data_IF_285109344441
#
_entry.id   IF_285109344441
#
_cell.length_a   1.000
_cell.length_b   1.000
_cell.length_c   1.000
_cell.angle_alpha   90.00
_cell.angle_beta   90.00
_cell.angle_gamma   90.00
#
_symmetry.space_group_name_H-M   'P 1'
#
loop_
_entity.id
_entity.type
_entity.pdbx_description
1 polymer ?
#
# COMPACT_ATOMS: atom_id res chain seq x y z
N UNK A 1 22.68 10.71 -18.51
CA UNK A 1 23.39 11.96 -17.54
C UNK A 1 23.44 12.94 -18.24
N UNK A 2 23.56 12.83 -19.66
CA UNK A 2 24.13 14.27 -20.30
C UNK A 2 22.84 14.69 -20.34
N UNK A 3 22.35 15.79 -20.66
CA UNK A 3 21.06 16.74 -20.68
C UNK A 3 20.39 16.48 -19.47
N UNK A 4 20.32 15.87 -18.39
CA UNK A 4 19.56 15.86 -16.93
C UNK A 4 19.93 17.50 -15.93
N UNK A 5 18.73 18.04 -15.75
CA UNK A 5 19.07 19.23 -14.26
C UNK A 5 19.57 18.68 -12.80
N UNK A 6 19.96 19.08 -12.02
CA UNK A 6 19.92 18.44 -10.60
C UNK A 6 19.09 18.67 -10.01
N UNK A 7 17.85 17.92 -9.59
CA UNK A 7 17.31 18.77 -8.22
C UNK A 7 17.28 18.10 -6.26
N UNK A 8 17.12 18.62 -6.18
CA UNK A 8 17.15 18.83 -4.51
C UNK A 8 15.60 18.54 -3.74
N UNK A 9 15.65 17.30 -3.26
CA UNK A 9 14.58 16.73 -2.80
C UNK A 9 14.85 16.16 -1.71
N UNK A 10 13.57 16.15 -0.53
CA UNK A 10 13.48 15.74 0.55
C UNK A 10 13.79 13.43 0.29
N UNK A 11 13.59 13.07 1.52
CA UNK A 11 13.48 11.68 2.14
C UNK A 11 13.03 11.37 3.20
N UNK A 12 12.57 10.48 3.59
CA UNK A 12 12.08 10.09 4.83
C UNK A 12 12.95 9.37 5.90
N UNK A 13 12.85 8.79 6.80
CA UNK A 13 13.67 7.88 7.86
C UNK A 13 12.75 6.95 9.07
N UNK A 14 12.77 6.26 8.71
CA UNK A 14 12.41 5.32 9.71
C UNK A 14 12.76 4.70 10.51
N UNK A 15 12.87 4.96 11.75
CA UNK A 15 13.49 3.97 12.97
C UNK A 15 15.14 4.66 12.44
N UNK A 16 15.74 5.51 11.63
CA UNK A 16 16.76 6.24 11.54
C UNK A 16 17.24 5.46 9.72
N UNK A 17 16.08 4.42 9.35
CA UNK A 17 16.78 4.00 8.05
C UNK A 17 16.36 4.96 7.04
N UNK A 18 16.67 4.97 6.03
CA UNK A 18 16.33 5.92 5.11
C UNK A 18 15.46 5.43 3.87
N UNK A 19 14.40 5.71 3.74
CA UNK A 19 13.44 5.68 2.46
C UNK A 19 12.96 7.10 1.67
N UNK A 20 12.81 6.45 0.14
CA UNK A 20 12.67 7.38 -1.01
C UNK A 20 10.94 7.52 -0.74
N UNK A 21 10.39 7.10 -1.18
CA UNK A 21 9.14 6.99 -1.58
C UNK A 21 7.92 6.81 -0.51
N UNK A 22 7.84 5.42 0.12
CA UNK A 22 6.87 5.68 0.96
C UNK A 22 7.26 4.53 2.37
N UNK A 23 6.99 4.61 3.56
CA UNK A 23 7.23 3.32 4.77
C UNK A 23 5.72 3.60 5.10
N UNK A 24 5.85 2.31 6.11
CA UNK A 24 4.88 2.18 7.19
C UNK A 24 4.42 0.90 7.68
N UNK A 25 3.39 0.60 8.28
CA UNK A 25 2.80 -0.31 9.35
C UNK A 25 1.75 -0.81 8.96
N UNK A 26 1.20 -2.57 9.14
CA UNK A 26 0.19 -2.73 9.09
C UNK A 26 0.08 -3.88 7.73
N UNK A 27 -1.29 -3.38 7.01
CA UNK A 27 -1.52 -4.92 5.73
C UNK A 27 0.00 -4.68 5.06
N UNK A 28 0.40 -3.15 4.74
CA UNK A 28 1.43 -2.75 3.48
C UNK A 28 2.48 -3.34 3.94
N UNK A 29 2.79 -3.23 5.24
CA UNK A 29 4.53 -4.35 5.47
C UNK A 29 3.88 -5.96 6.14
N UNK A 30 3.06 -5.65 6.28
CA UNK A 30 2.80 -7.74 5.78
C UNK A 30 2.64 -7.88 4.58
N UNK A 31 1.92 -7.79 3.52
CA UNK A 31 2.30 -7.87 2.45
C UNK A 31 3.66 -7.96 1.46
N UNK A 32 4.89 -6.82 1.95
CA UNK A 32 6.06 -6.98 1.83
C UNK A 32 6.92 -7.51 2.17
N UNK A 33 6.95 -8.52 3.91
CA UNK A 33 6.99 -9.30 3.79
C UNK A 33 6.91 -11.15 3.41
N UNK A 34 5.44 -10.95 3.04
CA UNK A 34 5.02 -12.39 2.25
C UNK A 34 5.53 -12.14 0.60
N UNK A 35 5.81 -11.09 -0.07
CA UNK A 35 6.01 -10.81 -1.33
C UNK A 35 7.84 -11.38 -0.99
N UNK A 36 8.73 -10.99 0.14
CA UNK A 36 9.68 -10.91 -0.26
C UNK A 36 10.45 -12.40 -0.03
N UNK A 37 9.61 -13.59 0.62
CA UNK A 37 9.75 -14.53 0.75
C UNK A 37 9.08 -15.68 0.01
N UNK A 38 8.48 -14.89 -1.05
CA UNK A 38 7.63 -15.76 -2.07
C UNK A 38 8.40 -16.15 -3.38
N UNK A 39 9.46 -15.41 -3.43
CA UNK A 39 10.99 -15.50 -4.40
C UNK A 39 10.54 -15.31 -5.74
N UNK A 40 9.03 -15.20 -6.17
CA UNK A 40 8.39 -14.80 -7.56
C UNK A 40 7.84 -13.15 -7.69
N UNK A 41 8.39 -12.97 -8.78
CA UNK A 41 8.06 -11.45 -9.09
C UNK A 41 7.45 -11.67 -10.64
N UNK A 42 5.90 -10.76 -10.16
CA UNK A 42 4.80 -10.67 -10.74
C UNK A 42 3.75 -9.87 -10.60
N UNK A 43 3.47 -9.06 -11.18
CA UNK A 43 2.34 -7.92 -10.82
C UNK A 43 1.12 -8.97 -10.81
N UNK A 44 0.62 -9.54 -11.51
CA UNK A 44 -1.05 -10.82 -11.72
C UNK A 44 -0.68 -11.24 -9.84
N UNK A 45 0.44 -12.33 -9.94
CA UNK A 45 0.10 -13.54 -8.77
C UNK A 45 0.58 -12.57 -7.46
N UNK A 46 1.36 -11.23 -7.20
CA UNK A 46 1.40 -9.99 -6.49
C UNK A 46 -0.13 -9.58 -5.84
N UNK A 47 -0.71 -9.40 -6.72
CA UNK A 47 -2.10 -8.60 -7.20
C UNK A 47 -3.02 -9.57 -6.27
N UNK A 48 -3.25 -11.09 -6.70
CA UNK A 48 -4.17 -12.08 -6.10
C UNK A 48 -3.75 -12.51 -5.17
N UNK A 49 -2.30 -12.69 -4.23
CA UNK A 49 -2.21 -13.06 -3.00
C UNK A 49 -2.56 -11.48 -2.53
N UNK A 50 -2.85 -10.72 -2.49
CA UNK A 50 -3.01 -9.56 -1.80
C UNK A 50 -4.35 -9.68 -1.30
N UNK A 51 -4.97 -9.89 -2.00
CA UNK A 51 -6.36 -9.57 -2.12
C UNK A 51 -7.00 -10.91 -1.14
N UNK A 52 -6.11 -12.36 -1.19
CA UNK A 52 -6.71 -13.32 -0.78
C UNK A 52 -5.75 -12.69 0.75
N UNK A 53 -5.06 -12.46 1.29
CA UNK A 53 -4.34 -12.24 2.22
C UNK A 53 -5.27 -11.02 2.97
N UNK A 54 -5.54 -10.22 2.07
CA UNK A 54 -6.60 -8.69 2.67
C UNK A 54 -7.63 -8.95 3.82
N UNK A 55 -8.22 -10.36 3.12
CA UNK A 55 -9.28 -10.78 3.46
C UNK A 55 -9.20 -11.66 5.37
N UNK A 56 -8.17 -12.31 5.04
CA UNK A 56 -7.51 -12.52 6.39
C UNK A 56 -6.74 -12.08 7.43
N UNK A 57 -6.57 -10.43 7.20
CA UNK A 57 -5.75 -9.76 7.76
C UNK A 57 -6.29 -9.25 9.20
N UNK A 58 -6.00 -8.87 10.40
CA UNK A 58 -7.22 -8.09 11.05
C UNK A 58 -6.42 -6.72 11.54
N UNK A 59 -7.28 -5.62 11.37
CA UNK A 59 -6.69 -4.47 11.73
C UNK A 59 -6.43 -4.14 13.20
N UNK A 60 -5.10 -3.62 13.40
CA UNK A 60 -4.68 -3.15 14.80
C UNK A 60 -5.34 -1.45 15.15
N UNK A 61 -4.84 -1.71 16.14
CA UNK A 61 -5.15 -0.05 17.28
C UNK A 61 -3.27 0.32 16.96
N UNK A 62 -3.66 1.22 16.50
CA UNK A 62 -2.01 2.36 16.60
C UNK A 62 -2.57 3.42 17.24
N UNK A 63 -1.43 4.01 18.34
CA UNK A 63 -0.80 5.59 18.71
C UNK A 63 -0.40 6.57 18.33
N UNK A 64 -0.80 7.20 17.71
CA UNK A 64 -0.50 8.08 16.63
C UNK A 64 0.46 9.67 17.49
N UNK A 65 1.52 10.27 17.41
CA UNK A 65 1.64 11.52 17.92
C UNK A 65 2.14 11.64 16.27
N UNK A 66 1.95 12.85 16.54
CA UNK A 66 2.55 14.01 14.83
C UNK A 66 2.78 15.10 15.73
N UNK A 67 4.34 15.62 14.93
CA UNK A 67 5.22 16.39 15.63
C UNK A 67 4.80 16.81 17.09
N UNK A 68 4.97 16.35 17.60
CA UNK A 68 5.05 16.25 19.04
C UNK A 68 3.82 16.82 20.02
N UNK A 69 2.55 16.59 19.26
CA UNK A 69 0.94 16.77 19.60
C UNK A 69 1.07 15.57 20.55
N UNK A 70 -0.27 15.90 21.06
CA UNK A 70 -1.46 14.70 21.84
C UNK A 70 -1.47 13.80 20.88
N UNK A 71 -0.86 12.49 21.42
CA UNK A 71 -1.54 10.93 20.78
C UNK A 71 -2.95 10.72 20.67
N UNK A 72 -3.46 10.47 19.03
CA UNK A 72 -4.24 10.23 18.95
C UNK A 72 -4.60 8.45 18.46
N UNK A 73 -5.72 7.49 18.65
CA UNK A 73 -5.69 6.49 18.64
C UNK A 73 -6.53 6.14 17.54
N UNK A 74 -6.21 5.44 16.60
CA UNK A 74 -6.93 4.92 15.51
C UNK A 74 -6.66 3.28 15.25
N UNK A 75 -8.11 3.08 14.97
CA UNK A 75 -8.06 1.19 14.38
C UNK A 75 -7.21 1.15 13.00
N UNK A 76 -6.46 0.51 12.47
CA UNK A 76 -6.25 1.13 11.35
C UNK A 76 -5.75 -0.54 10.29
N UNK A 77 -5.87 -0.74 9.27
CA UNK A 77 -5.30 -1.82 8.14
C UNK A 77 -4.34 -1.79 7.91
N UNK A 78 -4.20 -0.41 7.35
CA UNK A 78 -2.23 -0.17 7.01
C UNK A 78 -1.94 1.45 7.78
N UNK A 79 -1.12 2.42 7.51
CA UNK A 79 -0.82 3.00 8.05
C UNK A 79 0.52 3.69 7.08
N UNK A 80 0.28 4.69 6.22
CA UNK A 80 1.30 4.51 5.36
C UNK A 80 1.67 5.65 5.28
N UNK A 81 3.34 6.27 5.07
CA UNK A 81 3.91 7.45 5.21
C UNK A 81 4.44 7.90 3.59
N UNK A 82 4.27 8.72 3.20
CA UNK A 82 4.47 8.83 2.13
C UNK A 82 5.76 10.15 1.65
N UNK A 83 6.99 10.04 1.43
CA UNK A 83 7.25 11.26 0.83
C UNK A 83 7.10 11.31 -0.52
N UNK A 84 7.24 10.12 -1.56
CA UNK A 84 6.43 9.73 -2.91
C UNK A 84 4.68 9.54 -2.95
N UNK A 85 4.19 10.25 -3.77
CA UNK A 85 3.16 9.93 -4.00
C UNK A 85 2.57 8.70 -4.21
N UNK A 86 3.30 7.35 -4.98
CA UNK A 86 3.02 6.13 -4.91
C UNK A 86 3.91 4.91 -4.27
N UNK A 87 3.20 3.68 -3.97
CA UNK A 87 4.35 2.34 -3.97
C UNK A 87 4.78 1.87 -5.14
N UNK A 88 4.33 2.50 -6.08
CA UNK A 88 5.11 2.39 -7.72
C UNK A 88 3.67 1.95 -8.71
N UNK A 89 4.07 1.79 -9.95
CA UNK A 89 2.82 1.21 -10.43
C UNK A 89 1.58 1.65 -10.92
N UNK A 90 1.63 3.26 -10.31
CA UNK A 90 0.52 4.21 -10.08
C UNK A 90 0.19 3.42 -9.22
N UNK A 91 0.57 2.66 -8.46
CA UNK A 91 -0.53 2.96 -7.30
C UNK A 91 -0.50 3.97 -5.99
N UNK A 92 -1.56 5.34 -5.95
CA UNK A 92 -0.91 6.19 -5.00
C UNK A 92 -1.76 6.49 -3.74
N UNK A 93 -0.29 5.64 -2.68
CA UNK A 93 -1.40 5.66 -1.59
C UNK A 93 -1.20 6.95 -0.83
N UNK A 94 -0.27 8.03 -1.19
CA UNK A 94 -0.11 9.49 -0.97
C UNK A 94 -0.17 10.13 -1.77
N UNK A 95 -1.63 10.63 -2.82
CA UNK A 95 -1.85 11.11 -3.44
C UNK A 95 -1.33 12.55 -3.75
N UNK A 96 -1.34 13.12 -2.89
CA UNK A 96 -0.86 14.57 -2.31
C UNK A 96 0.91 15.01 -2.37
N UNK A 97 1.72 13.70 -1.88
CA UNK A 97 2.71 13.76 -1.49
C UNK A 97 3.22 14.64 -2.41
N UNK A 98 4.39 15.41 -2.36
CA UNK A 98 5.80 15.93 -3.11
C UNK A 98 7.27 15.77 -2.38
N UNK A 99 7.61 15.69 -3.17
CA UNK A 99 9.74 15.39 -2.92
C UNK A 99 10.18 16.38 -2.35
N UNK A 100 9.61 17.73 -2.28
CA UNK A 100 10.28 19.25 -1.85
C UNK A 100 9.98 20.02 -0.81
N UNK A 101 8.72 19.36 -0.73
CA UNK A 101 7.65 20.65 0.51
C UNK A 101 8.17 20.51 1.73
N UNK A 102 9.17 19.40 2.15
CA UNK A 102 9.63 19.33 3.53
C UNK A 102 8.50 18.48 4.72
N UNK A 103 7.37 17.53 4.21
CA UNK A 103 6.12 16.77 4.74
C UNK A 103 6.09 15.94 4.66
N UNK A 104 5.72 14.65 5.05
CA UNK A 104 5.18 13.84 5.53
C UNK A 104 3.84 13.37 5.18
N UNK A 105 3.35 12.58 4.18
CA UNK A 105 1.73 12.60 3.67
C UNK A 105 1.53 11.44 4.10
N UNK A 106 0.64 11.37 5.59
CA UNK A 106 0.46 10.04 6.20
C UNK A 106 -1.10 9.90 5.60
N UNK A 107 -1.05 8.79 5.46
CA UNK A 107 -2.47 8.14 5.02
C UNK A 107 -2.70 6.57 5.74
N UNK A 108 -3.93 6.64 6.72
CA UNK A 108 -4.81 6.05 7.04
C UNK A 108 -5.67 5.26 6.92
N UNK A 109 -5.51 3.46 6.58
CA UNK A 109 -6.74 2.79 5.67
C UNK A 109 -7.64 2.07 7.08
N UNK A 110 -8.55 2.93 7.35
CA UNK A 110 -9.14 2.01 8.77
C UNK A 110 -10.07 0.85 7.84
N UNK A 111 -10.53 -0.05 9.34
CA UNK A 111 -10.98 -1.48 8.77
C UNK A 111 -12.35 -1.13 7.62
N UNK A 112 -12.55 -1.72 6.74
CA UNK A 112 -12.99 -1.79 5.75
C UNK A 112 -13.53 -3.41 5.10
N UNK A 113 -14.90 -3.57 3.98
CA UNK A 113 -14.96 -4.94 4.41
C UNK A 113 -14.98 -5.12 2.61
N UNK A 114 -15.51 -6.31 2.15
CA UNK A 114 -15.52 -6.75 0.74
C UNK A 114 -15.73 -5.72 -0.25
N UNK A 115 -16.87 -5.33 -0.01
CA UNK A 115 -17.84 -4.03 -0.74
C UNK A 115 -17.21 -2.74 -1.04
N UNK A 116 -16.20 -2.57 0.08
CA UNK A 116 -15.51 -1.23 -0.29
C UNK A 116 -14.06 -1.61 -1.25
N UNK A 117 -13.26 -2.54 -1.97
CA UNK A 117 -12.56 -3.06 -2.27
C UNK A 117 -12.65 -2.47 -3.42
N UNK A 118 -13.57 -2.90 -4.49
CA UNK A 118 -13.53 -2.16 -5.36
C UNK A 118 -13.45 -0.89 -5.96
N UNK A 119 -13.82 0.20 -5.20
CA UNK A 119 -13.72 1.66 -5.02
C UNK A 119 -12.62 2.05 -4.68
N UNK A 120 -11.53 1.04 -3.37
CA UNK A 120 -10.48 1.29 -2.66
C UNK A 120 -9.50 0.97 -3.97
N UNK A 121 -9.94 0.04 -4.70
CA UNK A 121 -8.83 -0.31 -5.75
C UNK A 121 -8.70 0.98 -7.19
N UNK A 122 -10.33 1.74 -7.53
CA UNK A 122 -10.29 2.06 -8.12
C UNK A 122 -9.66 3.83 -8.38
N UNK A 123 -9.59 3.55 -6.28
CA UNK A 123 -9.50 5.51 -6.53
C UNK A 123 -7.73 5.51 -6.22
N UNK A 124 -7.31 4.19 -5.55
CA UNK A 124 -5.72 3.84 -5.48
C UNK A 124 -4.85 4.17 -6.77
N UNK A 125 -5.61 3.40 -7.85
CA UNK A 125 -5.04 3.54 -9.34
C UNK A 125 -5.26 4.87 -9.92
N UNK A 126 -6.79 5.62 -9.69
CA UNK A 126 -6.60 6.89 -10.00
C UNK A 126 -6.23 8.11 -9.23
N UNK A 127 -5.53 7.91 -8.62
CA UNK A 127 -5.17 8.60 -7.15
C UNK A 127 -6.09 10.10 -6.91
N UNK A 128 -6.92 8.90 -5.99
CA UNK A 128 -8.40 9.93 -5.71
C UNK A 128 -8.32 9.26 -4.10
N UNK A 129 -7.97 8.04 -3.67
CA UNK A 129 -7.73 7.54 -2.52
C UNK A 129 -8.09 8.23 -1.01
N UNK A 130 -7.63 9.64 -0.94
CA UNK A 130 -7.72 10.34 0.00
C UNK A 130 -9.08 10.75 -0.15
N UNK A 131 -9.75 10.39 -1.18
CA UNK A 131 -11.65 10.69 -1.15
C UNK A 131 -12.65 9.86 -0.79
N UNK A 132 -11.68 8.95 -0.40
CA UNK A 132 -12.80 7.77 0.37
C UNK A 132 -12.78 7.67 1.98
N UNK A 133 -14.01 7.12 2.24
CA UNK A 133 -14.61 7.31 3.44
C UNK A 133 -13.73 6.66 4.50
N UNK A 134 -12.96 5.35 3.89
CA UNK A 134 -12.40 4.69 4.87
C UNK A 134 -10.69 5.54 5.13
N UNK A 135 -10.69 6.77 4.47
CA UNK A 135 -9.32 6.86 4.38
C UNK A 135 -9.02 8.46 5.27
N UNK A 136 -8.21 8.60 6.17
CA UNK A 136 -7.97 10.08 6.57
C UNK A 136 -6.04 9.96 6.77
N UNK A 137 -6.36 11.27 5.98
CA UNK A 137 -4.73 11.87 5.70
C UNK A 137 -4.28 13.28 6.77
N UNK A 138 -2.86 13.02 6.35
CA UNK A 138 -2.57 14.41 7.78
C UNK A 138 -1.28 13.95 6.75
N UNK A 139 -1.01 15.40 7.30
CA UNK A 139 0.74 16.15 6.77
C UNK A 139 1.52 16.18 8.04
N UNK A 140 2.36 15.96 8.32
CA UNK A 140 3.21 16.55 9.48
C UNK A 140 4.73 15.88 9.10
N UNK A 141 6.26 16.15 9.68
CA UNK A 141 7.43 16.47 10.13
C UNK A 141 7.96 15.23 10.47
N UNK A 142 7.25 14.90 11.58
CA UNK A 142 7.92 13.83 12.28
C UNK A 142 6.03 12.62 12.98
N UNK A 143 6.32 11.72 12.61
CA UNK A 143 5.50 11.12 13.03
C UNK A 143 5.81 9.81 14.36
N UNK A 144 5.81 9.81 15.58
CA UNK A 144 5.83 8.13 16.46
C UNK A 144 4.77 7.84 16.48
N UNK A 145 4.96 6.06 15.79
CA UNK A 145 3.70 5.25 16.12
C UNK A 145 3.83 4.13 17.51
N UNK A 146 2.87 4.08 17.87
CA UNK A 146 3.01 2.77 19.35
C UNK A 146 2.13 1.84 18.58
N UNK A 147 2.60 0.21 18.97
CA UNK A 147 1.68 -0.48 18.83
C UNK A 147 1.58 -1.50 20.02
N UNK A 148 0.42 -2.33 20.14
CA UNK A 148 0.79 -3.49 21.61
C UNK A 148 1.32 -4.58 21.15
N UNK A 149 2.64 -4.67 20.25
CA UNK A 149 3.89 -5.67 20.83
C UNK A 149 4.22 -5.45 18.97
N UNK A 150 5.41 -5.85 19.05
CA UNK A 150 6.83 -5.69 17.78
C UNK A 150 6.10 -6.71 16.44
N UNK A 151 6.17 -6.39 15.37
CA UNK A 151 6.04 -6.59 14.23
C UNK A 151 6.63 -5.91 13.17
N UNK A 152 5.89 -6.44 11.44
CA UNK A 152 7.03 -6.23 10.76
C UNK A 152 6.48 -4.96 10.05
N UNK A 153 7.40 -3.86 9.93
CA UNK A 153 7.40 -2.27 9.45
C UNK A 153 7.70 -2.87 7.35
N UNK A 154 7.70 -1.43 6.42
CA UNK A 154 8.10 -1.74 5.29
C UNK A 154 8.73 -0.34 5.40
N UNK A 155 10.12 -0.19 4.34
CA UNK A 155 10.27 1.13 3.89
C UNK A 155 10.72 0.43 2.07
N UNK A 156 10.26 1.27 1.09
CA UNK A 156 10.18 1.33 -0.24
C UNK A 156 9.72 -0.37 -0.79
N UNK A 157 9.41 -0.87 -0.03
CA UNK A 157 8.62 -2.37 0.05
C UNK A 157 9.45 -3.49 0.54
N UNK A 158 11.13 -3.05 1.35
CA UNK A 158 11.85 -4.37 1.94
C UNK A 158 10.89 -4.07 3.45
N UNK A 159 10.74 -5.24 3.83
CA UNK A 159 10.14 -5.45 5.11
C UNK A 159 11.12 -5.40 6.17
N UNK A 160 11.02 -5.13 7.49
CA UNK A 160 12.13 -5.15 8.78
C UNK A 160 11.14 -5.18 9.85
N UNK A 161 11.74 -5.94 10.65
CA UNK A 161 10.72 -6.11 12.31
C UNK A 161 11.10 -5.02 12.89
N UNK A 162 10.38 -4.50 13.77
CA UNK A 162 10.40 -3.74 14.82
C UNK A 162 9.80 -3.60 15.51
N UNK A 163 10.11 -2.81 17.14
CA UNK A 163 9.79 -3.03 18.28
C UNK A 163 8.55 -2.38 18.27
N UNK A 164 7.69 -2.01 19.43
CA UNK A 164 6.40 -1.22 19.61
C UNK A 164 6.37 0.20 19.26
N UNK A 165 7.51 0.81 19.47
CA UNK A 165 7.55 2.55 19.01
C UNK A 165 8.92 2.19 17.46
N UNK A 166 7.71 3.32 16.59
CA UNK A 166 8.26 3.26 15.74
C UNK A 166 8.49 4.99 15.07
N UNK A 167 9.56 5.38 15.12
CA UNK A 167 10.04 6.89 14.60
C UNK A 167 9.87 6.97 12.98
N UNK A 168 9.06 7.75 12.24
CA UNK A 168 9.23 8.41 11.16
C UNK A 168 9.23 10.27 10.89
N UNK A 169 10.51 10.42 10.16
CA UNK A 169 10.86 11.88 10.15
C UNK A 169 11.42 11.96 8.57
N UNK A 170 11.16 13.32 8.22
CA UNK A 170 11.62 13.87 6.76
C UNK A 170 12.95 14.47 7.05
N UNK A 171 13.98 14.63 6.13
CA UNK A 171 14.65 15.22 6.13
C UNK A 171 14.86 16.25 4.58
N UNK A 172 14.92 17.07 5.25
CA UNK A 172 14.19 18.63 4.19
C UNK A 172 15.88 18.33 3.20
N UNK A 173 15.48 18.57 2.11
CA UNK A 173 16.38 18.96 0.83
C UNK A 173 17.83 18.43 1.00
N UNK A 174 17.77 17.57 1.28
CA UNK A 174 19.39 16.65 1.62
C UNK A 174 19.63 15.69 0.34
N UNK A 175 18.83 15.30 -0.14
CA UNK A 175 18.92 14.09 -1.55
C UNK A 175 19.00 14.95 -2.91
N UNK A 176 20.01 14.91 -3.11
CA UNK A 176 20.66 15.38 -4.80
C UNK A 176 20.13 13.89 -5.79
N UNK A 177 19.38 14.46 -6.48
CA UNK A 177 18.98 13.53 -7.71
C UNK A 177 19.15 14.14 -9.41
N UNK A 178 19.37 13.43 -10.24
CA UNK A 178 19.44 14.11 -11.30
C UNK A 178 18.46 13.42 -12.32
N UNK A 179 17.57 14.34 -12.76
CA UNK A 179 16.38 14.35 -13.11
C UNK A 179 16.00 14.53 -14.90
N UNK A 180 15.47 13.80 -15.85
CA UNK A 180 15.57 14.31 -17.54
C UNK A 180 14.98 15.73 -17.43
N UNK A 181 15.77 16.46 -18.22
CA UNK A 181 15.02 17.54 -18.89
C UNK A 181 13.70 17.71 -19.19
N UNK A 182 13.00 18.77 -19.02
CA UNK A 182 11.63 18.76 -19.70
C UNK A 182 11.49 18.40 -21.14
N UNK A 183 12.44 18.76 -21.98
CA UNK A 183 12.45 18.77 -23.28
C UNK A 183 12.60 16.77 -24.20
N UNK A 184 13.31 15.93 -22.88
CA UNK A 184 13.28 14.69 -22.78
C UNK A 184 12.27 13.67 -22.79
N UNK A 185 11.08 14.21 -21.71
CA UNK A 185 9.92 13.87 -21.55
C UNK A 185 9.43 13.00 -22.75
N UNK A 186 9.88 11.52 -22.98
CA UNK A 186 8.83 11.08 -23.80
C UNK A 186 7.46 10.82 -23.51
N UNK A 187 6.74 11.40 -24.83
CA UNK A 187 5.46 11.55 -24.68
C UNK A 187 5.06 9.98 -24.29
N UNK A 188 5.00 9.39 -23.35
CA UNK A 188 3.91 8.76 -23.34
C UNK A 188 2.73 7.96 -23.94
N UNK A 189 2.50 7.69 -24.35
CA UNK A 189 1.01 7.43 -25.41
C UNK A 189 0.03 7.36 -24.08
N UNK A 190 -0.62 8.44 -23.96
CA UNK A 190 -1.99 8.08 -22.71
C UNK A 190 -3.42 7.31 -23.18
N UNK A 191 -3.37 7.00 -24.70
CA UNK A 191 -4.25 5.71 -25.07
C UNK A 191 -3.41 4.28 -24.46
N UNK A 192 -2.58 4.00 -24.61
CA UNK A 192 -1.40 2.99 -24.30
C UNK A 192 -1.74 2.40 -22.50
N UNK A 193 -1.64 3.74 -21.82
CA UNK A 193 -1.73 3.35 -20.56
C UNK A 193 -2.90 3.19 -20.00
N UNK A 194 -4.27 3.80 -20.77
CA UNK A 194 -5.45 3.49 -20.61
C UNK A 194 -6.03 1.86 -21.20
N UNK A 195 -5.22 1.66 -21.76
CA UNK A 195 -5.77 0.32 -22.77
C UNK A 195 -4.96 -1.00 -21.52
N UNK A 196 -3.76 -0.25 -21.24
CA UNK A 196 -2.94 -1.49 -20.18
C UNK A 196 -3.35 -1.04 -18.63
N UNK A 197 -4.21 0.09 -18.33
CA UNK A 197 -5.17 -0.14 -17.00
C UNK A 197 -6.23 -0.99 -17.16
N UNK A 198 -6.89 -0.77 -18.64
CA UNK A 198 -8.18 -1.49 -19.20
C UNK A 198 -8.35 -2.88 -18.88
N UNK A 199 -7.29 -3.34 -19.74
CA UNK A 199 -6.57 -4.71 -19.34
C UNK A 199 -6.49 -5.43 -18.07
N UNK A 200 -5.75 -4.62 -17.17
CA UNK A 200 -5.31 -5.12 -15.61
C UNK A 200 -6.77 -4.90 -15.15
N UNK A 201 -7.55 -3.89 -15.24
CA UNK A 201 -9.23 -4.71 -14.39
C UNK A 201 -10.17 -5.60 -14.99
N UNK A 202 -10.05 -6.07 -16.19
CA UNK A 202 -10.30 -7.17 -16.70
C UNK A 202 -10.36 -8.71 -16.58
N UNK A 203 -8.63 -8.53 -16.41
CA UNK A 203 -8.05 -9.80 -15.68
C UNK A 203 -8.21 -9.92 -14.27
N UNK A 204 -8.19 -8.62 -13.62
CA UNK A 204 -8.71 -8.96 -12.13
C UNK A 204 -10.18 -9.01 -11.88
N UNK A 205 -10.96 -8.70 -12.78
CA UNK A 205 -12.14 -9.10 -12.38
C UNK A 205 -12.39 -10.73 -13.17
N UNK A 206 -12.00 -11.37 -14.11
CA UNK A 206 -11.98 -12.45 -14.23
C UNK A 206 -11.38 -13.72 -12.96
N UNK A 207 -10.23 -12.96 -12.72
CA UNK A 207 -9.29 -14.19 -11.77
C UNK A 207 -10.22 -13.84 -10.18
N UNK A 208 -11.07 -12.98 -10.33
CA UNK A 208 -11.94 -12.41 -8.94
C UNK A 208 -13.03 -13.45 -8.88
N UNK A 209 -14.23 -13.55 -10.28
CA UNK A 209 -14.73 -14.81 -10.60
C UNK A 209 -14.53 -16.15 -10.77
N UNK A 210 -13.26 -16.43 -11.37
CA UNK A 210 -12.67 -17.74 -11.38
C UNK A 210 -12.69 -18.18 -9.72
N UNK A 211 -12.12 -17.19 -8.72
CA UNK A 211 -11.79 -17.55 -6.83
C UNK A 211 -13.14 -17.93 -6.57
N UNK A 212 -14.31 -17.29 -6.98
CA UNK A 212 -15.51 -17.35 -6.62
C UNK A 212 -16.11 -18.81 -6.78
N UNK A 213 -16.37 -18.58 -8.25
CA UNK A 213 -16.54 -20.18 -8.86
C UNK A 213 -15.71 -21.26 -8.41
N UNK A 214 -14.61 -21.31 -7.45
CA UNK A 214 -13.79 -22.63 -7.75
C UNK A 214 -14.10 -22.80 -5.90
N UNK A 215 -14.30 -21.53 -5.19
CA UNK A 215 -15.00 -21.35 -3.38
C UNK A 215 -16.30 -22.32 -3.61
N UNK A 216 -17.26 -22.11 -4.45
CA UNK A 216 -18.52 -22.34 -4.39
C UNK A 216 -18.81 -23.88 -4.79
N UNK A 217 -17.52 -24.10 -5.51
CA UNK A 217 -17.71 -25.57 -6.12
C UNK A 217 -17.10 -26.64 -4.86
N UNK A 218 -15.95 -25.44 -4.27
CA UNK A 218 -15.81 -26.62 -3.45
C UNK A 218 -16.71 -26.90 -2.20
N UNK A 219 -17.75 -25.57 -1.75
CA UNK A 219 -18.56 -25.64 -1.14
C UNK A 219 -19.32 -26.86 -1.51
N UNK A 220 -20.12 -26.69 -2.51
CA UNK A 220 -21.00 -27.56 -3.10
C UNK A 220 -20.97 -29.38 -3.29
N UNK A 221 -19.47 -29.39 -3.30
CA UNK A 221 -18.89 -30.80 -3.17
C UNK A 221 -18.77 -31.32 -1.70
N UNK A 222 -18.54 -30.29 -0.89
CA UNK A 222 -18.37 -30.72 0.65
C UNK A 222 -19.81 -31.10 1.14
N UNK A 223 -20.84 -29.81 0.82
CA UNK A 223 -22.25 -30.28 1.17
C UNK A 223 -22.69 -31.42 0.55
N UNK A 224 -22.19 -32.22 -0.93
CA UNK A 224 -23.06 -33.31 -1.47
C UNK A 224 -21.85 -34.73 -0.72
N UNK A 225 -20.66 -34.28 -0.29
CA UNK A 225 -20.04 -35.55 0.41
C UNK A 225 -20.98 -35.66 1.92
N UNK A 226 -20.94 -34.42 2.71
CA UNK A 226 -21.64 -34.56 3.66
C UNK A 226 -23.53 -35.38 4.44
N UNK A 227 -23.63 -35.27 3.10
CA UNK A 227 -25.53 -36.05 2.41
C UNK A 227 -25.60 -37.38 2.17
N UNK A 228 -24.28 -37.40 1.45
CA UNK A 228 -23.79 -39.29 1.09
C UNK A 228 -23.50 -39.39 2.63
N UNK A 229 -23.16 -39.05 3.16
CA UNK A 229 -22.37 -39.69 4.72
C UNK A 229 -23.74 -39.42 5.42
N UNK A 230 -24.55 -38.96 5.52
CA UNK A 230 -25.89 -38.87 6.08
C UNK A 230 -27.22 -40.19 5.73
N UNK A 231 -27.16 -40.28 4.51
CA UNK A 231 -27.72 -40.84 3.67
C UNK A 231 -27.49 -42.27 3.60
N UNK A 232 -25.98 -42.79 4.35
CA UNK A 232 -25.41 -43.75 4.54
C UNK A 232 -25.92 -44.84 6.18
N UNK A 233 -26.59 -43.97 7.10
CA UNK A 233 -26.59 -44.07 8.55
C UNK A 233 -28.22 -44.15 8.41
#
# INVERSE_FOLDING_TARGET
INGGRLEVIDYGKINGIPFFCTCGVGFDAFVSLKFSQAGKRGPLTYLEQTLLESLKYRPEVYELEMDGNASTRYRAFLIACGNASQYGNNAYITPRATLDDGLLDVTILEPFTVLDVPSLSFQLFNKTIDQNSRIKTFQCKSLRIHRSKPGVVHFDGDPMMAGEDIEVSIVQRELKVIVPCETCKRSGNVLQRAQDYINGLKQLNEAFVEDISHKNRAILDKGKEQIKKLAKK
#
